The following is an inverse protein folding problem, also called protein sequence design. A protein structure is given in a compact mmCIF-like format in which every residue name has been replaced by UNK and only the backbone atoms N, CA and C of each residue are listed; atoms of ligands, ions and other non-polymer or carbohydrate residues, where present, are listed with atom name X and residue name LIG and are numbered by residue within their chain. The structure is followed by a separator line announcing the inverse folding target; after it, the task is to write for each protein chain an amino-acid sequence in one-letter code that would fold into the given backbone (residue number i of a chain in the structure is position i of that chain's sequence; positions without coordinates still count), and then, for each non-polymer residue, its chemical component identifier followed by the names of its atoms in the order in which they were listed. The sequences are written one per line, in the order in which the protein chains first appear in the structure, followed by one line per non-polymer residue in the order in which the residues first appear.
data_IF_353900096597
#
_entry.id   IF_353900096597
#
_cell.length_a   1.000
_cell.length_b   1.000
_cell.length_c   1.000
_cell.angle_alpha   90.00
_cell.angle_beta   90.00
_cell.angle_gamma   90.00
#
_symmetry.space_group_name_H-M   'P 1'
#
loop_
_entity.id
_entity.type
_entity.pdbx_description
1 polymer ?
#
# COMPACT_ATOMS: atom_id res chain seq x y z
N UNK A 1 -9.26 -41.89 -10.64
CA UNK A 1 -9.06 -41.30 -8.84
C UNK A 1 -10.04 -40.20 -8.72
N UNK A 2 -10.59 -40.47 -7.68
CA UNK A 2 -11.52 -39.48 -6.60
C UNK A 2 -10.93 -37.89 -6.61
N UNK A 3 -10.09 -38.29 -5.93
CA UNK A 3 -9.46 -37.33 -5.23
C UNK A 3 -8.74 -35.88 -6.75
N UNK A 4 -8.42 -36.91 -7.63
CA UNK A 4 -7.73 -35.96 -8.62
C UNK A 4 -9.27 -35.25 -9.79
N UNK A 5 -10.07 -35.33 -9.14
CA UNK A 5 -11.75 -34.77 -9.94
C UNK A 5 -11.66 -34.09 -9.19
N UNK A 6 -11.75 -33.75 -7.56
CA UNK A 6 -12.21 -32.86 -6.90
C UNK A 6 -10.61 -31.67 -7.24
N UNK A 7 -10.02 -32.05 -7.45
CA UNK A 7 -8.62 -31.17 -7.41
C UNK A 7 -9.42 -30.32 -8.52
N UNK A 8 -9.40 -31.36 -9.86
CA UNK A 8 -9.53 -30.72 -10.97
C UNK A 8 -10.77 -29.70 -11.55
N UNK A 9 -12.09 -30.14 -10.63
CA UNK A 9 -12.94 -29.24 -10.42
C UNK A 9 -12.84 -27.82 -9.84
N UNK A 10 -12.27 -28.03 -8.34
CA UNK A 10 -11.60 -26.84 -8.04
C UNK A 10 -10.73 -25.86 -8.81
N UNK A 11 -10.41 -26.37 -9.54
CA UNK A 11 -8.98 -25.53 -10.01
C UNK A 11 -10.04 -24.98 -11.34
N UNK A 12 -10.88 -25.46 -11.92
CA UNK A 12 -11.84 -25.31 -13.32
C UNK A 12 -13.24 -24.37 -12.37
N UNK A 13 -12.94 -23.88 -11.70
CA UNK A 13 -13.89 -22.85 -10.68
C UNK A 13 -12.91 -21.50 -10.58
N UNK A 14 -11.66 -22.31 -10.12
CA UNK A 14 -11.05 -20.72 -10.18
C UNK A 14 -10.44 -20.27 -11.71
N UNK A 15 -10.58 -20.99 -12.79
CA UNK A 15 -9.89 -20.44 -13.70
C UNK A 15 -11.74 -20.23 -14.20
N UNK A 16 -12.18 -20.28 -14.32
CA UNK A 16 -13.89 -19.27 -14.07
C UNK A 16 -13.65 -18.00 -13.34
N UNK A 17 -13.51 -18.51 -12.03
CA UNK A 17 -13.71 -16.99 -11.59
C UNK A 17 -12.61 -16.07 -11.94
N UNK A 18 -11.57 -16.44 -12.74
CA UNK A 18 -10.01 -15.11 -13.21
C UNK A 18 -10.99 -14.60 -14.47
N UNK A 19 -11.42 -15.83 -15.52
CA UNK A 19 -12.03 -15.15 -16.78
C UNK A 19 -13.55 -14.08 -16.57
N UNK A 20 -14.04 -14.30 -15.27
CA UNK A 20 -15.29 -13.90 -15.12
C UNK A 20 -14.09 -11.94 -14.84
N UNK A 21 -13.63 -12.28 -14.13
CA UNK A 21 -13.09 -11.04 -14.05
C UNK A 21 -12.22 -9.92 -14.77
N UNK A 22 -11.64 -10.94 -15.21
CA UNK A 22 -11.29 -10.32 -16.46
C UNK A 22 -11.76 -9.70 -17.67
N UNK A 23 -12.87 -10.59 -17.41
CA UNK A 23 -14.36 -9.54 -18.37
C UNK A 23 -14.51 -8.40 -18.24
N UNK A 24 -14.97 -8.00 -16.67
CA UNK A 24 -15.56 -6.90 -15.95
C UNK A 24 -13.77 -5.70 -15.63
N UNK A 25 -12.59 -6.36 -15.76
CA UNK A 25 -11.66 -5.42 -16.04
C UNK A 25 -11.97 -3.94 -17.00
N UNK A 26 -11.47 -3.06 -16.58
CA UNK A 26 -11.37 -2.16 -17.52
C UNK A 26 -10.30 -1.08 -16.90
N UNK A 27 -10.19 -0.09 -18.15
CA UNK A 27 -9.02 0.78 -17.59
C UNK A 27 -9.28 1.91 -16.41
N UNK A 28 -10.71 2.34 -16.71
CA UNK A 28 -11.58 3.09 -15.63
C UNK A 28 -12.15 2.63 -14.67
N UNK A 29 -12.40 1.16 -14.15
CA UNK A 29 -12.70 0.75 -13.72
C UNK A 29 -11.89 -0.06 -12.68
N UNK A 30 -11.84 -0.06 -10.86
CA UNK A 30 -11.09 -1.51 -9.97
C UNK A 30 -12.19 -2.39 -9.57
N UNK A 31 -11.61 -3.20 -9.68
CA UNK A 31 -12.63 -4.48 -9.26
C UNK A 31 -11.68 -4.78 -8.23
N UNK A 32 -12.91 -5.57 -7.11
CA UNK A 32 -12.47 -6.43 -5.48
C UNK A 32 -13.38 -7.32 -5.84
N UNK A 33 -13.01 -8.67 -5.18
CA UNK A 33 -13.33 -9.97 -5.26
C UNK A 33 -13.70 -10.60 -3.87
N UNK A 34 -14.49 -11.38 -3.80
CA UNK A 34 -14.58 -12.30 -2.84
C UNK A 34 -14.57 -13.71 -3.22
N UNK A 35 -13.48 -14.92 -3.28
CA UNK A 35 -14.03 -16.27 -3.37
C UNK A 35 -13.89 -17.11 -2.48
N UNK A 36 -14.72 -17.57 -1.53
CA UNK A 36 -14.49 -18.22 -0.41
C UNK A 36 -14.34 -19.98 -1.14
N UNK A 37 -13.07 -20.36 -1.44
CA UNK A 37 -12.97 -21.76 -1.94
C UNK A 37 -13.48 -22.70 -0.87
N UNK A 38 -13.69 -22.42 0.50
CA UNK A 38 -14.22 -23.19 1.27
C UNK A 38 -15.59 -23.60 1.40
N UNK A 39 -16.20 -22.18 0.93
CA UNK A 39 -17.80 -22.44 0.61
C UNK A 39 -18.21 -23.32 -0.66
N UNK A 40 -17.22 -23.65 -1.85
CA UNK A 40 -17.53 -24.62 -2.81
C UNK A 40 -18.45 -26.05 -2.44
N UNK A 41 -19.53 -25.74 -2.73
CA UNK A 41 -20.29 -26.83 -3.12
C UNK A 41 -20.00 -28.01 -4.10
N UNK A 42 -19.16 -29.12 -3.91
CA UNK A 42 -19.06 -30.09 -4.58
C UNK A 42 -20.16 -31.43 -4.47
N UNK A 43 -20.67 -31.90 -5.45
CA UNK A 43 -21.89 -32.72 -5.20
C UNK A 43 -21.05 -34.08 -6.16
N UNK A 44 -21.20 -35.07 -5.94
CA UNK A 44 -20.67 -36.56 -6.49
C UNK A 44 -22.27 -37.16 -7.06
N UNK A 45 -22.68 -37.77 -7.96
CA UNK A 45 -23.54 -39.01 -8.49
C UNK A 45 -23.12 -40.64 -7.94
N UNK A 46 -21.62 -40.82 -7.75
CA UNK A 46 -21.21 -42.23 -7.30
C UNK A 46 -20.89 -41.80 -5.86
N UNK A 47 -20.55 -42.67 -4.65
CA UNK A 47 -20.09 -42.93 -3.83
C UNK A 47 -19.18 -43.86 -3.41
N UNK A 48 -18.05 -43.51 -2.00
CA UNK A 48 -17.20 -44.19 -1.89
C UNK A 48 -17.43 -45.59 -1.79
N UNK A 49 -16.94 -46.32 -2.64
CA UNK A 49 -17.32 -48.17 -2.78
C UNK A 49 -17.89 -48.63 -4.32
N UNK A 50 -19.11 -47.26 -4.52
CA UNK A 50 -19.83 -48.12 -6.38
C UNK A 50 -18.70 -48.48 -7.50
N UNK A 51 -18.95 -49.26 -7.94
CA UNK A 51 -18.25 -49.93 -8.70
C UNK A 51 -18.70 -49.72 -10.28
N UNK A 52 -18.24 -48.41 -10.41
CA UNK A 52 -19.19 -47.61 -11.52
C UNK A 52 -18.33 -47.50 -12.41
N UNK A 53 -18.50 -47.70 -13.83
CA UNK A 53 -17.12 -47.06 -15.15
C UNK A 53 -16.92 -45.93 -15.04
N UNK A 54 -17.98 -44.80 -15.05
CA UNK A 54 -17.54 -43.39 -15.25
C UNK A 54 -18.90 -42.56 -13.97
N UNK A 55 -18.31 -41.67 -13.80
CA UNK A 55 -19.46 -40.82 -12.71
C UNK A 55 -18.87 -38.97 -12.57
N UNK A 56 -19.94 -38.74 -12.43
CA UNK A 56 -20.34 -36.91 -12.85
C UNK A 56 -19.52 -36.35 -11.66
N UNK A 57 -18.36 -35.38 -11.20
CA UNK A 57 -18.12 -34.33 -10.08
C UNK A 57 -18.87 -33.23 -11.13
N UNK A 58 -19.57 -32.34 -9.96
CA UNK A 58 -20.25 -31.20 -10.22
C UNK A 58 -19.71 -29.83 -9.15
N UNK A 59 -19.34 -29.01 -9.36
CA UNK A 59 -19.02 -28.17 -7.92
C UNK A 59 -20.15 -26.79 -8.50
N UNK A 60 -20.54 -26.22 -7.67
CA UNK A 60 -20.61 -24.61 -7.20
C UNK A 60 -19.91 -23.85 -6.21
N UNK A 61 -19.63 -22.88 -6.90
CA UNK A 61 -19.58 -21.49 -5.60
C UNK A 61 -19.67 -20.10 -6.09
N UNK A 62 -19.80 -19.23 -5.19
CA UNK A 62 -20.59 -17.96 -4.92
C UNK A 62 -19.52 -17.07 -5.43
N UNK A 63 -19.27 -16.09 -6.61
CA UNK A 63 -18.04 -15.35 -6.62
C UNK A 63 -19.18 -13.83 -6.33
N UNK A 64 -18.39 -13.19 -5.51
CA UNK A 64 -18.65 -11.68 -5.63
C UNK A 64 -17.63 -10.77 -6.25
N UNK A 65 -18.56 -9.86 -7.02
CA UNK A 65 -17.74 -8.74 -7.15
C UNK A 65 -18.22 -7.55 -7.41
N UNK A 66 -17.33 -6.47 -6.58
CA UNK A 66 -17.46 -4.91 -6.62
C UNK A 66 -16.67 -4.24 -7.79
N UNK A 67 -17.13 -3.46 -8.58
CA UNK A 67 -16.97 -3.07 -9.65
C UNK A 67 -17.52 -1.12 -9.24
N UNK A 68 -16.08 -0.59 -8.91
CA UNK A 68 -16.01 1.07 -8.65
C UNK A 68 -15.11 1.95 -9.33
N UNK A 69 -14.94 3.06 -9.48
CA UNK A 69 -14.38 3.89 -10.18
C UNK A 69 -12.85 3.66 -9.95
N UNK A 70 -11.98 3.58 -10.70
CA UNK A 70 -10.53 3.57 -10.38
C UNK A 70 -10.13 4.75 -9.56
N UNK A 71 -10.82 6.10 -10.56
CA UNK A 71 -10.56 7.72 -10.15
C UNK A 71 -10.68 7.60 -8.80
N UNK A 72 -12.08 7.38 -8.73
CA UNK A 72 -12.41 7.77 -7.12
C UNK A 72 -12.04 6.99 -5.80
N UNK A 73 -11.55 5.77 -6.03
CA UNK A 73 -10.55 4.89 -5.12
C UNK A 73 -9.39 5.27 -5.52
N UNK A 74 -8.41 5.88 -6.19
CA UNK A 74 -7.18 6.28 -6.13
C UNK A 74 -7.39 7.40 -5.36
N UNK A 75 -8.00 8.46 -5.63
CA UNK A 75 -8.50 9.87 -4.45
C UNK A 75 -8.62 9.67 -3.36
N UNK A 76 -9.09 8.86 -3.17
CA UNK A 76 -9.83 8.57 -1.41
C UNK A 76 -8.56 7.66 -0.72
N UNK A 77 -7.40 6.81 -1.54
CA UNK A 77 -6.49 6.15 -1.20
C UNK A 77 -5.32 7.55 -0.76
N UNK A 78 -5.19 8.75 -1.87
CA UNK A 78 -3.94 9.60 -1.79
C UNK A 78 -4.65 10.30 -0.67
N UNK A 79 -5.87 11.22 -0.68
CA UNK A 79 -6.66 11.63 0.58
C UNK A 79 -5.92 11.12 1.94
N UNK A 80 -6.08 9.74 2.31
CA UNK A 80 -6.12 8.97 3.28
C UNK A 80 -4.57 9.31 3.70
N UNK A 81 -3.54 8.71 2.62
CA UNK A 81 -2.15 9.07 2.91
C UNK A 81 -1.56 9.97 3.10
N UNK A 82 -2.32 11.83 2.04
CA UNK A 82 -1.83 12.80 3.02
C UNK A 82 -2.33 13.06 3.85
N UNK A 83 -3.33 12.53 4.66
CA UNK A 83 -3.36 13.03 6.61
C UNK A 83 -2.96 11.68 7.35
N UNK A 84 -2.72 10.65 6.56
CA UNK A 84 -1.13 9.72 7.41
C UNK A 84 0.23 10.19 7.43
N UNK A 85 0.44 10.66 6.19
CA UNK A 85 2.28 11.70 6.07
C UNK A 85 2.48 12.28 7.31
N UNK A 86 3.55 12.06 8.01
CA UNK A 86 4.28 13.62 8.89
C UNK A 86 4.30 14.36 7.77
N UNK A 87 4.25 15.67 8.51
CA UNK A 87 4.67 16.83 7.65
C UNK A 87 6.17 17.06 6.92
N UNK A 88 7.09 16.61 7.93
CA UNK A 88 8.97 16.30 7.44
C UNK A 88 8.92 14.93 5.95
N UNK A 89 7.29 14.41 5.44
CA UNK A 89 7.85 13.24 4.35
C UNK A 89 7.01 13.53 3.14
N UNK A 90 7.33 13.30 2.32
CA UNK A 90 6.48 13.41 0.88
C UNK A 90 6.67 11.47 0.88
N UNK A 91 5.60 11.01 -0.18
CA UNK A 91 5.73 10.19 -0.81
C UNK A 91 6.48 10.04 -2.34
N UNK A 92 7.45 9.16 -2.16
CA UNK A 92 8.71 9.31 -3.33
C UNK A 92 8.12 8.87 -5.00
N UNK A 93 7.07 8.25 -4.54
CA UNK A 93 6.40 7.73 -5.75
C UNK A 93 5.00 6.81 -5.14
N UNK A 94 4.06 7.40 -6.06
CA UNK A 94 2.66 6.15 -5.83
C UNK A 94 1.78 6.65 -7.21
N UNK A 95 1.91 5.61 -7.71
CA UNK A 95 1.38 4.71 -9.01
C UNK A 95 -0.16 3.73 -8.28
N UNK A 96 -1.06 4.43 -8.34
CA UNK A 96 -2.37 3.92 -8.50
C UNK A 96 -2.88 2.53 -8.76
N UNK A 97 -1.56 1.71 -9.94
CA UNK A 97 -1.56 0.12 -10.25
C UNK A 97 -0.87 -0.57 -9.10
N UNK A 98 -0.44 -0.10 -8.40
CA UNK A 98 0.17 -0.63 -7.09
C UNK A 98 -0.63 -1.04 -5.34
N UNK A 99 -2.08 -0.16 -6.26
CA UNK A 99 -2.96 -0.91 -5.22
C UNK A 99 -3.84 -2.30 -5.65
N UNK A 100 -3.62 -2.91 -4.60
CA UNK A 100 -4.68 -4.27 -4.21
C UNK A 100 -5.74 -4.34 -3.60
N UNK A 101 -6.76 -4.53 -3.84
CA UNK A 101 -8.40 -4.53 -3.39
C UNK A 101 -8.93 -6.25 -3.17
N UNK A 102 -9.33 -6.01 -2.58
CA UNK A 102 -10.13 -7.23 -1.25
C UNK A 102 -11.34 -6.79 -1.34
N UNK A 103 -12.52 -7.61 -1.54
CA UNK A 103 -13.42 -7.33 -1.20
C UNK A 103 -13.83 -7.99 0.31
N UNK A 104 -14.40 -7.00 1.15
CA UNK A 104 -14.24 -7.57 2.62
C UNK A 104 -16.08 -8.10 2.90
N UNK A 105 -16.69 -7.31 3.12
CA UNK A 105 -18.10 -7.35 3.23
C UNK A 105 -18.92 -7.01 1.75
N UNK A 106 -20.11 -7.25 1.47
CA UNK A 106 -21.24 -6.53 0.87
C UNK A 106 -22.56 -6.23 1.14
N UNK A 107 -23.70 -5.77 0.36
CA UNK A 107 -25.34 -6.09 1.19
C UNK A 107 -25.68 -6.01 -0.63
N UNK A 108 -26.50 -6.92 -0.81
CA UNK A 108 -26.55 -6.80 -1.80
C UNK A 108 -27.97 -6.03 -2.02
N UNK A 109 -28.78 -6.35 -0.99
CA UNK A 109 -30.10 -5.29 -0.98
C UNK A 109 -29.81 -3.70 -0.89
N UNK A 110 -28.56 -3.31 -0.38
CA UNK A 110 -28.77 -1.81 -0.53
C UNK A 110 -27.57 -1.98 -1.21
N UNK A 111 -27.34 -2.55 -2.45
CA UNK A 111 -25.74 -2.42 -3.38
C UNK A 111 -24.48 -1.64 -2.50
N UNK A 112 -24.45 -2.05 -1.59
CA UNK A 112 -23.00 -1.85 -0.41
C UNK A 112 -21.94 -2.38 -0.50
N UNK A 113 -20.52 -2.14 -0.43
CA UNK A 113 -19.84 -3.10 -0.11
C UNK A 113 -18.77 -2.31 0.50
N UNK A 114 -18.11 -3.27 1.38
CA UNK A 114 -16.97 -2.97 1.74
C UNK A 114 -15.52 -3.37 1.43
N UNK A 115 -14.39 -2.30 0.99
CA UNK A 115 -13.27 -2.81 0.02
C UNK A 115 -12.09 -1.86 0.86
N UNK A 116 -11.38 -3.57 1.18
CA UNK A 116 -9.71 -3.47 1.74
C UNK A 116 -9.14 -2.94 0.54
N UNK A 117 -8.27 -1.43 0.80
CA UNK A 117 -7.19 -1.08 -0.10
C UNK A 117 -6.11 -1.34 0.55
N UNK A 118 -4.91 -2.26 -0.14
CA UNK A 118 -3.50 -2.05 0.42
C UNK A 118 -2.73 -1.18 -0.78
N UNK A 119 -1.56 -0.94 -0.73
CA UNK A 119 -0.70 -0.17 -1.54
C UNK A 119 0.70 -0.34 -0.60
N UNK A 120 2.09 -0.23 -1.58
CA UNK A 120 3.35 -0.16 -1.20
C UNK A 120 3.55 1.29 -1.61
N UNK A 121 4.36 1.98 -0.80
CA UNK A 121 4.73 3.58 -1.28
C UNK A 121 6.04 3.63 -0.37
N UNK A 122 7.37 4.15 -1.25
CA UNK A 122 8.19 4.53 -0.90
C UNK A 122 8.20 6.28 0.30
N UNK A 123 8.17 6.26 1.38
CA UNK A 123 8.46 7.65 1.66
C UNK A 123 9.91 8.14 1.84
N UNK A 124 10.00 9.83 1.41
CA UNK A 124 11.51 10.60 1.31
C UNK A 124 11.12 11.98 1.87
N UNK A 125 12.26 12.38 2.57
CA UNK A 125 12.27 13.64 3.58
C UNK A 125 11.64 14.39 2.27
N UNK A 126 11.11 15.35 3.11
CA UNK A 126 10.99 16.98 1.77
C UNK A 126 12.05 17.55 2.09
N UNK A 127 12.54 18.13 1.47
CA UNK A 127 13.77 18.86 1.15
C UNK A 127 13.47 20.31 1.84
N UNK A 128 12.26 21.16 1.93
CA UNK A 128 11.90 21.93 2.58
C UNK A 128 11.32 21.58 4.08
N UNK A 129 11.42 20.64 4.57
CA UNK A 129 11.34 20.14 5.69
C UNK A 129 12.60 20.61 7.09
N UNK A 130 12.36 21.55 7.77
CA UNK A 130 13.39 22.10 8.15
C UNK A 130 13.82 21.51 9.08
N UNK A 131 14.44 19.88 9.06
CA UNK A 131 15.35 18.90 9.73
C UNK A 131 15.90 19.71 10.98
N UNK A 132 16.61 20.90 10.38
CA UNK A 132 17.14 21.10 11.65
C UNK A 132 16.27 22.82 11.79
N UNK A 133 15.94 22.73 13.32
CA UNK A 133 15.47 24.12 13.56
C UNK A 133 16.68 25.53 13.68
N UNK A 134 16.85 26.50 13.22
CA UNK A 134 18.15 26.89 12.82
C UNK A 134 17.64 27.94 14.17
N UNK A 135 16.69 28.35 15.20
CA UNK A 135 16.53 28.62 16.06
C UNK A 135 17.48 28.10 17.12
N UNK A 136 17.48 26.78 17.72
CA UNK A 136 17.85 25.96 18.22
C UNK A 136 20.11 26.25 18.20
N UNK A 137 20.38 26.79 17.21
CA UNK A 137 21.74 26.68 16.37
C UNK A 137 22.38 27.71 16.58
N UNK A 138 21.34 29.16 17.21
CA UNK A 138 21.93 30.32 17.57
C UNK A 138 22.50 30.62 18.41
N UNK A 139 23.71 31.34 18.40
CA UNK A 139 25.23 31.53 19.42
C UNK A 139 25.58 30.05 20.01
N UNK A 140 25.41 28.85 18.99
CA UNK A 140 25.91 27.41 19.74
C UNK A 140 27.47 27.38 18.79
N UNK A 141 28.40 26.67 19.83
CA UNK A 141 29.55 26.50 19.10
C UNK A 141 29.64 24.93 18.56
N UNK A 142 30.98 24.69 17.50
CA UNK A 142 31.29 23.81 16.79
C UNK A 142 30.34 22.18 17.25
N UNK A 143 30.66 21.90 18.96
CA UNK A 143 30.92 21.09 19.56
C UNK A 143 29.05 20.79 19.83
N UNK A 144 28.87 21.95 20.07
CA UNK A 144 27.21 21.81 20.52
C UNK A 144 26.42 21.36 19.15
N UNK A 145 26.65 22.16 18.00
CA UNK A 145 25.71 21.81 17.03
C UNK A 145 26.43 20.69 16.60
N UNK A 146 27.16 20.38 16.75
CA UNK A 146 27.36 18.83 16.62
C UNK A 146 26.78 18.00 17.34
N UNK A 147 26.67 18.34 18.88
CA UNK A 147 25.99 17.23 19.82
C UNK A 147 23.96 17.54 19.19
N UNK A 148 23.92 19.07 18.67
CA UNK A 148 22.28 18.87 18.23
C UNK A 148 22.11 18.10 17.04
N UNK A 149 23.14 18.35 15.73
CA UNK A 149 22.90 17.40 15.06
C UNK A 149 23.13 15.70 15.05
N UNK A 150 23.95 15.19 15.79
CA UNK A 150 24.08 13.68 16.16
C UNK A 150 22.33 13.36 17.14
N UNK A 151 21.81 13.89 17.30
CA UNK A 151 20.52 13.56 17.93
C UNK A 151 19.53 13.40 16.81
N UNK A 152 20.16 13.53 15.82
CA UNK A 152 18.84 13.23 14.26
C UNK A 152 19.52 11.68 14.04
N UNK A 153 18.52 10.52 13.62
CA UNK A 153 19.46 9.55 13.08
C UNK A 153 19.02 10.08 11.73
N UNK A 154 18.32 10.49 11.09
CA UNK A 154 18.32 10.96 9.71
C UNK A 154 19.54 11.87 8.98
N UNK A 155 20.30 12.28 9.90
CA UNK A 155 21.08 13.29 9.30
C UNK A 155 22.38 12.22 9.42
N UNK A 156 22.96 11.44 8.00
CA UNK A 156 24.18 10.56 8.16
C UNK A 156 25.48 11.30 8.08
N UNK A 157 25.39 12.39 7.60
CA UNK A 157 26.66 13.22 7.34
C UNK A 157 26.21 14.92 7.44
N UNK A 158 27.46 15.48 7.65
CA UNK A 158 26.80 16.86 7.35
C UNK A 158 28.15 18.10 7.52
N UNK A 159 28.53 18.84 7.03
CA UNK A 159 29.48 19.69 6.99
C UNK A 159 28.86 21.21 7.86
N UNK A 160 29.86 21.81 8.35
CA UNK A 160 29.99 22.92 8.75
C UNK A 160 31.02 23.77 8.76
N UNK A 161 30.19 24.98 8.20
CA UNK A 161 30.89 25.94 7.30
C UNK A 161 31.05 27.03 8.26
N UNK A 162 31.82 27.74 8.87
CA UNK A 162 31.65 29.13 9.42
C UNK A 162 31.76 30.13 8.69
N UNK A 163 30.96 31.30 8.15
CA UNK A 163 31.60 32.23 7.84
C UNK A 163 31.32 33.92 8.77
N UNK A 164 32.33 34.58 8.22
CA UNK A 164 33.64 34.37 8.07
C UNK A 164 34.94 33.38 8.65
N UNK A 165 35.85 33.15 8.15
CA UNK A 165 36.37 31.47 8.77
C UNK A 165 36.67 31.89 10.35
N UNK A 166 37.14 33.03 11.22
CA UNK A 166 37.70 33.00 12.17
C UNK A 166 36.94 32.96 13.31
N UNK A 167 35.34 32.81 12.76
CA UNK A 167 34.41 33.00 14.09
C UNK A 167 34.32 31.15 14.22
N UNK A 168 34.02 31.17 15.59
CA UNK A 168 33.72 29.52 16.00
C UNK A 168 32.45 29.50 16.63
N UNK A 169 31.18 30.49 16.61
CA UNK A 169 30.10 30.51 16.80
C UNK A 169 29.41 30.93 16.31
N UNK A 170 27.97 30.18 15.75
CA UNK A 170 26.68 30.53 15.16
C UNK A 170 26.63 32.12 15.31
N UNK A 171 25.83 32.65 14.56
CA UNK A 171 25.32 34.17 14.49
C UNK A 171 24.10 33.87 15.78
N UNK A 172 24.11 35.43 16.24
CA UNK A 172 23.07 35.86 16.42
C UNK A 172 21.13 35.62 16.47
N UNK A 173 21.30 35.66 15.08
CA UNK A 173 20.16 35.59 14.34
C UNK A 173 19.98 34.64 13.21
N UNK A 174 19.10 34.06 13.44
CA UNK A 174 18.85 32.41 12.81
C UNK A 174 18.51 33.26 11.04
N UNK A 175 18.54 33.64 10.89
CA UNK A 175 18.16 34.39 9.17
C UNK A 175 19.60 34.31 8.92
N UNK A 176 20.66 34.11 9.98
CA UNK A 176 22.56 34.28 9.10
C UNK A 176 22.34 32.98 9.20
N UNK A 177 21.99 32.29 9.95
CA UNK A 177 22.43 30.29 9.59
C UNK A 177 21.64 29.56 7.96
N UNK A 178 22.25 29.46 7.53
CA UNK A 178 21.75 28.55 5.86
C UNK A 178 21.97 27.20 6.12
N UNK A 179 20.91 26.02 5.69
CA UNK A 179 20.84 24.86 5.97
C UNK A 179 20.41 24.56 4.76
N UNK A 180 21.53 23.89 3.94
CA UNK A 180 20.96 23.23 2.91
C UNK A 180 20.98 21.84 3.02
N UNK A 181 20.26 20.70 2.39
CA UNK A 181 19.76 19.42 2.38
C UNK A 181 20.63 19.02 0.93
N UNK A 182 21.80 18.65 0.97
CA UNK A 182 22.13 17.52 -0.39
C UNK A 182 21.45 16.04 -0.19
N UNK A 183 20.91 15.73 -1.32
CA UNK A 183 20.86 14.10 -1.34
C UNK A 183 21.37 13.41 -2.18
#
# INVERSE_FOLDING_TARGET
DLDQAIVGIKKALSDKAEMALEEVKSSSHAVAYDLDDSAAVVKMDAKLGDEVGEFIVSAENTLAIAIFSKEQAEALVKAKIAFLLPDDKRLSAFEGKDIAYRLDAYDAASSTATVAASFKGNMSLRTDADIVDRKKLVNLNEEQISEYLRAFPEIQTYELEFFPKFIKRAPSLADRIKVEVVQ
#
